data_IF_503402309321
#
_entry.id   IF_503402309321
#
_cell.length_a   1.000
_cell.length_b   1.000
_cell.length_c   1.000
_cell.angle_alpha   90.00
_cell.angle_beta   90.00
_cell.angle_gamma   90.00
#
_symmetry.space_group_name_H-M   'P 1'
#
loop_
_entity.id
_entity.type
_entity.pdbx_description
1 polymer ?
#
# COMPACT_ATOMS: atom_id res chain seq x y z
N UNK A 1 -5.27 4.79 -1.03
CA UNK A 1 -5.92 5.11 0.94
C UNK A 1 -6.40 3.47 1.95
N UNK A 2 -6.45 2.41 1.43
CA UNK A 2 -6.26 1.15 2.21
C UNK A 2 -4.84 1.52 2.66
N UNK A 3 -3.33 1.73 1.85
CA UNK A 3 -2.39 1.27 2.70
C UNK A 3 -2.23 2.43 3.85
N UNK A 4 -2.81 3.67 4.15
CA UNK A 4 -2.71 4.64 5.01
C UNK A 4 -3.76 4.24 6.08
N UNK A 5 -4.61 3.37 6.05
CA UNK A 5 -5.73 2.83 6.93
C UNK A 5 -4.85 1.49 7.70
N UNK A 6 -4.06 0.87 6.90
CA UNK A 6 -3.37 -0.47 7.30
C UNK A 6 -2.15 -0.05 7.94
N UNK A 7 -1.56 1.44 7.70
CA UNK A 7 -0.52 2.12 8.84
C UNK A 7 -0.97 2.01 10.54
N UNK A 8 -2.17 2.98 9.49
CA UNK A 8 -2.53 3.56 11.28
C UNK A 8 -2.96 1.97 12.27
N UNK A 9 -3.48 1.22 11.54
CA UNK A 9 -3.75 -0.43 12.89
C UNK A 9 -2.80 -1.23 12.98
N UNK A 10 -1.64 -1.46 11.68
CA UNK A 10 -0.04 -1.92 12.31
C UNK A 10 0.29 -1.10 13.56
N UNK A 11 0.30 0.39 13.75
CA UNK A 11 1.31 1.26 14.72
C UNK A 11 0.03 1.15 15.91
N UNK A 12 -1.20 0.47 16.14
CA UNK A 12 -1.47 -0.08 17.13
C UNK A 12 -1.04 -1.20 17.66
N UNK A 13 -0.34 -1.88 17.22
CA UNK A 13 0.38 -3.20 17.68
C UNK A 13 1.89 -2.50 18.03
N UNK A 14 1.94 -1.90 18.03
CA UNK A 14 3.19 -0.83 18.99
C UNK A 14 4.35 -0.09 17.45
N UNK A 15 4.81 1.16 18.06
CA UNK A 15 5.77 1.77 17.27
C UNK A 15 6.69 0.76 16.58
N UNK A 16 7.49 0.02 16.93
CA UNK A 16 7.80 -1.08 16.27
C UNK A 16 7.20 -1.66 14.61
N UNK A 17 6.00 -1.99 14.91
CA UNK A 17 5.31 -2.50 13.73
C UNK A 17 4.87 -1.39 12.83
N UNK A 18 5.03 -0.64 13.94
CA UNK A 18 4.19 0.93 12.35
C UNK A 18 5.38 1.58 11.18
N UNK A 19 6.74 1.35 12.22
CA UNK A 19 8.14 1.78 11.83
C UNK A 19 8.25 0.86 10.57
N UNK A 20 8.28 -0.54 10.88
CA UNK A 20 8.32 -1.86 9.78
C UNK A 20 7.80 -1.09 8.48
N UNK A 21 5.99 -0.96 8.73
CA UNK A 21 5.18 -1.38 7.76
C UNK A 21 5.11 0.18 7.23
N UNK A 22 5.23 1.36 7.86
CA UNK A 22 5.69 2.82 7.22
C UNK A 22 6.46 2.53 6.16
N UNK A 23 7.77 2.05 6.09
CA UNK A 23 8.99 2.32 5.39
C UNK A 23 8.60 1.35 4.43
N UNK A 24 7.77 -0.06 4.55
CA UNK A 24 7.14 -0.78 3.54
C UNK A 24 5.95 -0.48 2.75
N UNK A 25 5.61 0.75 3.26
CA UNK A 25 4.50 1.20 2.33
C UNK A 25 5.07 2.38 1.78
N UNK A 26 6.07 3.19 1.82
CA UNK A 26 6.73 4.23 1.71
C UNK A 26 7.74 3.57 0.02
N UNK A 27 8.15 2.24 0.06
CA UNK A 27 8.37 1.39 -0.43
C UNK A 27 7.79 1.00 -2.13
N UNK A 28 6.47 0.91 -1.25
CA UNK A 28 5.54 0.42 -2.15
C UNK A 28 4.73 1.79 -3.32
N UNK A 29 4.54 2.86 -2.25
CA UNK A 29 3.81 3.63 -2.97
C UNK A 29 5.22 4.34 -4.16
N UNK A 30 6.56 3.82 -3.92
CA UNK A 30 7.07 5.18 -5.18
C UNK A 30 6.72 4.16 -6.34
N UNK A 31 7.20 2.63 -6.53
CA UNK A 31 6.69 2.10 -8.22
C UNK A 31 4.89 2.64 -8.53
N UNK A 32 3.97 2.62 -7.26
CA UNK A 32 2.71 2.70 -7.65
C UNK A 32 2.39 4.32 -8.23
N UNK A 33 3.47 5.13 -7.47
CA UNK A 33 3.61 7.13 -8.11
C UNK A 33 3.84 6.94 -9.32
N UNK A 34 5.09 6.37 -9.65
CA UNK A 34 5.60 5.77 -11.18
C UNK A 34 4.75 5.26 -12.37
N UNK A 35 3.37 4.44 -11.99
CA UNK A 35 2.31 3.82 -12.69
C UNK A 35 1.13 4.80 -12.98
N UNK A 36 1.36 5.61 -12.01
CA UNK A 36 -0.17 6.66 -12.10
C UNK A 36 0.46 7.76 -12.93
N UNK A 37 1.33 8.25 -12.48
CA UNK A 37 2.11 9.52 -13.10
C UNK A 37 2.57 8.95 -14.78
N UNK A 38 2.93 7.60 -14.78
CA UNK A 38 3.28 7.35 -16.26
C UNK A 38 2.24 7.80 -17.40
N UNK A 39 1.25 6.65 -17.46
CA UNK A 39 -0.14 7.04 -18.20
C UNK A 39 -0.57 8.26 -18.42
N UNK A 40 -0.84 9.40 -16.87
CA UNK A 40 -1.16 10.51 -17.33
C UNK A 40 -0.39 11.44 -17.81
N UNK A 41 1.26 11.50 -17.60
CA UNK A 41 2.08 12.00 -18.57
C UNK A 41 1.72 11.58 -20.12
N UNK A 42 1.45 10.38 -20.39
CA UNK A 42 1.39 10.13 -21.72
C UNK A 42 -0.01 10.22 -22.42
N UNK A 43 -0.67 10.56 -21.43
CA UNK A 43 -2.27 11.07 -22.12
C UNK A 43 -2.40 12.87 -22.07
N UNK A 44 -1.29 13.58 -21.29
CA UNK A 44 -1.47 14.73 -21.49
C UNK A 44 -0.26 15.64 -21.73
N UNK A 45 0.38 15.09 -21.78
CA UNK A 45 1.98 15.62 -22.28
C UNK A 45 2.66 16.55 -21.34
N UNK A 46 2.03 16.75 -20.13
CA UNK A 46 2.62 17.55 -18.76
C UNK A 46 2.73 17.12 -17.81
N UNK A 47 3.91 17.31 -17.28
CA UNK A 47 4.27 17.06 -15.98
C UNK A 47 4.11 17.26 -14.78
N UNK A 48 3.44 19.01 -15.19
CA UNK A 48 2.89 19.30 -13.80
C UNK A 48 1.00 18.35 -13.66
N UNK A 49 0.59 18.11 -14.63
CA UNK A 49 -0.62 17.23 -14.38
C UNK A 49 -0.15 16.19 -13.62
N UNK A 50 1.04 15.09 -14.59
CA UNK A 50 1.26 13.90 -13.81
C UNK A 50 1.75 14.03 -12.19
N UNK A 51 2.37 14.91 -11.86
CA UNK A 51 2.95 15.19 -9.93
C UNK A 51 1.75 15.50 -9.80
N UNK A 52 0.82 16.49 -10.09
CA UNK A 52 -0.51 16.63 -9.21
C UNK A 52 -1.66 15.72 -8.92
N UNK A 53 -1.89 14.95 -10.06
CA UNK A 53 -2.83 13.67 -10.20
C UNK A 53 -1.89 12.45 -9.21
N UNK A 54 -0.21 12.23 -9.33
CA UNK A 54 -0.03 12.01 -8.31
C UNK A 54 0.29 12.04 -7.04
N UNK A 55 0.23 13.38 -6.66
CA UNK A 55 -0.06 13.88 -5.34
C UNK A 55 -1.25 13.65 -4.86
N UNK A 56 -1.89 13.68 -5.36
CA UNK A 56 -3.83 13.60 -5.02
C UNK A 56 -3.76 12.54 -4.54
N UNK A 57 -3.47 11.32 -5.21
CA UNK A 57 -3.41 10.18 -4.95
C UNK A 57 -2.70 9.50 -3.74
N UNK A 58 -1.56 10.43 -3.09
CA UNK A 58 -0.64 10.41 -2.11
C UNK A 58 -1.50 11.03 -0.92
N UNK A 59 -1.82 11.78 -1.65
CA UNK A 59 -3.05 12.43 0.40
C UNK A 59 -4.12 11.43 0.71
N UNK A 60 -4.60 11.01 -0.69
CA UNK A 60 -5.62 9.34 -0.04
C UNK A 60 -4.92 8.57 0.80
N UNK A 61 -3.81 8.74 1.30
CA UNK A 61 -3.34 7.54 2.49
C UNK A 61 -3.22 8.33 3.77
N UNK A 62 -2.59 9.17 3.95
CA UNK A 62 -2.75 10.30 5.58
C UNK A 62 -4.89 10.20 5.66
N UNK A 63 -5.39 10.54 4.81
CA UNK A 63 -6.91 10.54 5.23
C UNK A 63 -7.48 9.23 5.81
N UNK A 64 -6.79 8.24 4.73
CA UNK A 64 -6.91 6.66 5.09
C UNK A 64 -6.38 6.54 6.66
N UNK A 65 -5.63 7.11 7.15
CA UNK A 65 -5.07 6.90 8.23
C UNK A 65 -5.67 7.65 9.61
N UNK A 66 -5.92 9.07 9.06
CA UNK A 66 -7.54 9.63 9.92
C UNK A 66 -8.20 8.90 10.01
N UNK A 67 -8.88 8.63 8.94
CA UNK A 67 -10.40 7.59 9.54
C UNK A 67 -10.06 6.68 10.17
N UNK A 68 -8.98 5.67 9.96
CA UNK A 68 -8.19 4.86 11.24
C UNK A 68 -8.66 5.32 12.87
N UNK A 69 -7.71 6.43 12.74
CA UNK A 69 -7.61 7.03 14.05
C UNK A 69 -9.16 7.35 14.60
N UNK A 70 -10.28 8.21 13.47
CA UNK A 70 -11.53 8.52 14.23
C UNK A 70 -12.40 7.37 14.49
N UNK A 71 -12.24 6.12 13.61
CA UNK A 71 -12.74 5.20 14.04
C UNK A 71 -12.70 4.86 15.63
N UNK A 72 -11.51 4.48 16.20
CA UNK A 72 -11.14 3.71 16.66
C UNK A 72 -10.39 4.51 18.01
N UNK A 73 -10.42 6.23 17.90
CA UNK A 73 -10.82 7.28 18.85
C UNK A 73 -11.08 6.92 20.56
N UNK A 74 -12.43 5.71 20.49
CA UNK A 74 -12.95 5.80 21.98
C UNK A 74 -12.24 4.42 22.30
N UNK A 75 -11.03 3.68 22.05
CA UNK A 75 -11.06 2.91 22.45
C UNK A 75 -10.67 1.33 21.54
N UNK A 76 -9.48 0.77 21.74
CA UNK A 76 -9.82 -0.37 20.87
C UNK A 76 -9.39 -1.52 21.68
N UNK A 77 -10.18 -2.59 21.24
CA UNK A 77 -10.28 -4.10 21.92
C UNK A 77 -9.74 -5.23 21.08
N UNK A 78 -9.50 -6.56 21.71
CA UNK A 78 -9.20 -7.15 20.52
C UNK A 78 -10.10 -7.69 19.31
N UNK A 79 -11.44 -7.76 19.32
CA UNK A 79 -12.36 -7.92 18.38
C UNK A 79 -12.22 -6.39 17.57
N UNK A 80 -12.27 -5.26 17.65
CA UNK A 80 -11.83 -3.93 17.14
C UNK A 80 -11.01 -4.41 16.29
N UNK A 81 -9.43 -4.39 16.84
CA UNK A 81 -8.62 -4.96 16.50
C UNK A 81 -8.57 -6.02 14.96
N UNK A 82 -9.34 -7.44 15.37
CA UNK A 82 -9.09 -8.19 14.17
C UNK A 82 -10.06 -7.85 13.26
N UNK A 83 -11.68 -7.05 13.09
CA UNK A 83 -12.20 -6.52 12.46
C UNK A 83 -11.58 -5.78 11.17
N UNK A 84 -10.88 -4.42 11.90
CA UNK A 84 -9.91 -3.57 11.38
C UNK A 84 -8.68 -4.19 10.34
N UNK A 85 -8.16 -5.05 10.75
CA UNK A 85 -7.45 -6.10 10.02
C UNK A 85 -7.77 -7.02 9.10
N UNK A 86 -9.21 -7.64 9.30
CA UNK A 86 -9.75 -8.21 8.39
C UNK A 86 -10.30 -7.36 6.63
N UNK A 87 -10.68 -6.25 7.75
CA UNK A 87 -11.70 -5.24 6.41
C UNK A 87 -10.42 -4.81 5.56
N UNK A 88 -9.03 -4.04 6.15
CA UNK A 88 -8.06 -3.67 5.19
C UNK A 88 -7.34 -5.08 4.65
N UNK A 89 -7.21 -6.14 4.95
CA UNK A 89 -6.72 -6.47 4.01
C UNK A 89 -7.72 -7.46 2.75
N UNK A 90 -9.17 -6.94 3.21
CA UNK A 90 -10.20 -7.25 2.07
C UNK A 90 -10.12 -6.49 0.98
N UNK A 91 -9.76 -5.44 1.32
CA UNK A 91 -9.45 -3.81 0.36
C UNK A 91 -8.25 -4.24 -0.51
N UNK A 92 -7.17 -4.88 0.33
CA UNK A 92 -6.13 -4.40 -0.67
C UNK A 92 -6.27 -6.13 -1.60
N UNK A 93 -6.32 -7.04 -0.94
CA UNK A 93 -6.68 -7.76 -2.01
C UNK A 93 -8.01 -7.42 -3.17
N UNK A 94 -8.39 -6.90 -2.73
CA UNK A 94 -9.53 -6.53 -3.68
C UNK A 94 -9.08 -5.68 -5.17
N UNK A 95 -7.93 -4.80 -4.63
CA UNK A 95 -7.41 -3.57 -5.61
C UNK A 95 -6.60 -4.91 -6.25
N UNK A 96 -5.59 -5.53 -5.68
CA UNK A 96 -4.66 -5.99 -6.13
C UNK A 96 -5.40 -7.40 -7.20
N UNK A 97 -6.45 -8.03 -7.00
CA UNK A 97 -7.08 -8.60 -8.00
C UNK A 97 -8.15 -8.09 -9.18
N UNK A 98 -8.83 -6.67 -8.80
CA UNK A 98 -9.89 -6.46 -9.77
C UNK A 98 -8.84 -5.50 -10.61
N UNK A 99 -7.99 -4.59 -10.20
CA UNK A 99 -6.83 -2.97 -11.17
C UNK A 99 -5.73 -3.61 -11.27
N UNK A 100 -5.06 -4.27 -10.32
CA UNK A 100 -3.48 -4.57 -10.57
C UNK A 100 -3.36 -5.81 -11.39
N UNK A 101 -3.60 -6.49 -11.14
CA UNK A 101 -3.87 -8.24 -11.58
C UNK A 101 -3.95 -8.42 -13.05
N UNK A 102 -5.36 -7.35 -13.58
CA UNK A 102 -5.94 -7.36 -14.62
C UNK A 102 -5.14 -6.49 -15.80
N UNK A 103 -4.62 -5.28 -15.08
CA UNK A 103 -3.85 -4.27 -15.68
C UNK A 103 -2.56 -5.02 -15.89
N UNK A 104 -1.25 -5.68 -15.33
CA UNK A 104 -0.14 -6.29 -15.49
C UNK A 104 -0.40 -7.27 -16.66
N UNK A 105 -1.36 -8.14 -16.78
CA UNK A 105 -1.75 -8.79 -17.49
C UNK A 105 -1.95 -8.57 -19.01
N UNK A 106 -2.98 -7.25 -19.20
CA UNK A 106 -3.23 -6.82 -20.72
C UNK A 106 -2.37 -6.01 -20.80
N UNK A 107 -0.82 -5.50 -20.24
CA UNK A 107 0.45 -4.53 -20.39
C UNK A 107 1.34 -5.75 -21.16
N UNK A 108 1.78 -6.98 -20.56
CA UNK A 108 2.78 -7.40 -20.53
C UNK A 108 2.76 -9.27 -20.06
N UNK A 109 1.69 -10.02 -20.68
CA UNK A 109 1.03 -10.98 -20.60
C UNK A 109 2.25 -12.65 -20.37
N UNK A 110 3.21 -11.91 -21.51
CA UNK A 110 4.26 -12.87 -21.14
C UNK A 110 5.12 -12.71 -20.04
N UNK A 111 5.37 -11.82 -19.76
CA UNK A 111 6.17 -11.44 -18.85
C UNK A 111 5.47 -11.43 -17.02
N UNK A 112 4.56 -11.02 -17.16
CA UNK A 112 3.64 -11.16 -16.16
C UNK A 112 4.02 -12.12 -15.09
N UNK A 113 3.57 -13.89 -15.52
CA UNK A 113 4.10 -14.48 -14.56
C UNK A 113 5.47 -14.43 -13.43
N UNK A 114 6.57 -14.28 -14.47
CA UNK A 114 7.71 -14.22 -14.31
C UNK A 114 8.14 -12.57 -13.19
N UNK A 115 7.57 -11.25 -13.07
CA UNK A 115 7.74 -10.62 -12.58
C UNK A 115 6.20 -10.56 -11.59
N UNK A 116 5.43 -11.08 -11.69
CA UNK A 116 4.84 -11.80 -10.32
C UNK A 116 5.54 -12.15 -9.03
N UNK A 117 5.85 -13.02 -9.47
CA UNK A 117 6.40 -13.65 -8.66
C UNK A 117 8.24 -12.89 -7.99
N UNK A 118 8.34 -12.30 -9.33
CA UNK A 118 9.81 -11.62 -8.51
C UNK A 118 9.29 -10.17 -7.84
N UNK A 119 8.48 -9.82 -7.61
CA UNK A 119 7.53 -8.92 -6.99
C UNK A 119 7.32 -9.31 -5.61
N UNK A 120 7.10 -10.30 -5.41
CA UNK A 120 6.28 -11.36 -4.22
C UNK A 120 7.70 -11.94 -3.64
N UNK A 121 8.95 -12.51 -4.52
CA UNK A 121 9.87 -12.70 -3.44
C UNK A 121 10.31 -11.48 -2.49
N UNK A 122 10.75 -10.54 -3.69
CA UNK A 122 11.35 -9.50 -3.18
C UNK A 122 10.64 -8.28 -2.18
N UNK A 123 9.23 -8.75 -2.05
CA UNK A 123 8.09 -8.30 -0.70
C UNK A 123 9.04 -9.22 0.41
N UNK A 124 8.29 -10.86 0.35
CA UNK A 124 8.41 -11.30 1.31
C UNK A 124 9.72 -11.40 1.95
N UNK A 125 10.71 -11.38 1.12
CA UNK A 125 12.32 -11.06 1.73
C UNK A 125 12.27 -9.97 3.03
N UNK A 126 11.93 -8.64 2.03
CA UNK A 126 12.30 -7.50 2.76
C UNK A 126 11.04 -7.56 4.34
N UNK A 127 9.85 -8.35 4.34
CA UNK A 127 9.33 -7.89 5.35
C UNK A 127 10.33 -9.22 6.21
N UNK A 128 10.83 -9.86 5.70
CA UNK A 128 11.56 -11.07 6.64
C UNK A 128 12.82 -10.42 6.90
N UNK A 129 13.14 -9.88 6.48
CA UNK A 129 14.73 -8.69 6.57
C UNK A 129 14.26 -7.82 7.49
N UNK A 130 13.35 -7.04 7.63
CA UNK A 130 13.07 -6.08 8.23
C UNK A 130 12.24 -6.53 9.77
N UNK A 131 11.67 -7.63 9.80
CA UNK A 131 11.80 -8.83 11.09
C UNK A 131 12.65 -8.96 11.77
N UNK A 132 13.70 -9.47 11.12
CA UNK A 132 14.94 -9.97 11.54
C UNK A 132 15.90 -8.82 12.16
N UNK A 133 16.06 -7.90 11.76
CA UNK A 133 16.88 -6.21 11.32
C UNK A 133 15.86 -5.30 13.32
N UNK A 134 14.46 -5.67 12.87
CA UNK A 134 13.98 -4.77 14.19
C UNK A 134 13.87 -5.95 15.70
N UNK A 135 14.42 -7.38 15.15
CA UNK A 135 14.25 -8.56 16.34
C UNK A 135 15.60 -8.18 17.32
N UNK A 136 15.84 -7.16 17.71
CA UNK A 136 16.95 -6.78 18.68
C UNK A 136 16.16 -6.18 19.33
#
# INVERSE_FOLDING_TARGET
FPEGLALFVASLGGLRSGIVLAVGIVLHNFPEGVAIAGPVYYATKSYKQALFWTGLSGIAQPLGALVGWATVSGGVDNVTMGVLYALVSGMLVCIAVKELMPGAFKFGPKVFTKSFFAGFFLMAISVVLLKFMGSS
#
